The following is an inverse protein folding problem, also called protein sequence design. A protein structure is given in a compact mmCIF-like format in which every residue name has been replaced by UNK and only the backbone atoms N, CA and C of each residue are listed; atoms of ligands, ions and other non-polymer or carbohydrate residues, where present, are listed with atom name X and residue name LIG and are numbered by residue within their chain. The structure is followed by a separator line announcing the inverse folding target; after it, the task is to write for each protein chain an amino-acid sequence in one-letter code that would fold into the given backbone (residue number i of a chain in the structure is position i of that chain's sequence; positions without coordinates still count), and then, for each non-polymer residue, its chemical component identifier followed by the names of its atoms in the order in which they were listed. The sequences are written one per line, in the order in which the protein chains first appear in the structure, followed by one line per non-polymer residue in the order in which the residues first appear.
data_IF_188164496094
#
_entry.id   IF_188164496094
#
_cell.length_a   1.000
_cell.length_b   1.000
_cell.length_c   1.000
_cell.angle_alpha   90.00
_cell.angle_beta   90.00
_cell.angle_gamma   90.00
#
_symmetry.space_group_name_H-M   'P 1'
#
loop_
_entity.id
_entity.type
_entity.pdbx_description
1 polymer ?
#
# COMPACT_ATOMS: atom_id res chain seq x y z
N UNK A 1 -19.35 2.05 -1.09
CA UNK A 1 -18.73 2.53 0.15
C UNK A 1 -17.17 2.76 -0.28
N UNK A 2 -16.42 3.44 0.36
CA UNK A 2 -15.02 3.54 0.62
C UNK A 2 -14.54 3.86 1.82
N UNK A 3 -13.14 2.02 2.02
CA UNK A 3 -12.63 2.54 3.58
C UNK A 3 -11.18 2.07 3.34
N UNK A 4 -10.27 3.39 4.05
CA UNK A 4 -9.14 3.48 3.88
C UNK A 4 -8.55 2.67 5.30
N UNK A 5 -7.88 1.80 5.36
CA UNK A 5 -7.42 1.05 6.66
C UNK A 5 -6.41 0.76 6.17
N UNK A 6 -5.54 1.44 7.60
CA UNK A 6 -3.87 1.05 7.74
C UNK A 6 -3.69 0.08 8.47
N UNK A 7 -2.65 -0.74 7.64
CA UNK A 7 -2.43 -2.32 7.85
C UNK A 7 -0.89 -2.27 8.85
N UNK A 8 -0.08 -1.05 8.17
CA UNK A 8 1.19 -1.27 8.61
C UNK A 8 2.22 0.07 8.63
N UNK A 9 2.99 0.30 9.78
CA UNK A 9 3.31 1.58 9.87
C UNK A 9 4.85 1.36 10.35
N UNK A 10 6.10 2.08 9.65
CA UNK A 10 7.21 1.97 9.79
C UNK A 10 7.91 3.16 9.86
N UNK A 11 8.93 3.48 10.87
CA UNK A 11 9.21 4.96 10.50
C UNK A 11 11.17 4.58 10.66
N UNK A 12 11.40 5.25 10.23
CA UNK A 12 13.38 5.18 9.32
C UNK A 12 13.63 6.39 10.01
N UNK A 13 14.71 6.05 11.20
CA UNK A 13 14.83 7.27 12.14
C UNK A 13 16.39 7.19 11.97
N UNK A 14 17.25 8.01 12.78
CA UNK A 14 18.58 8.28 12.45
C UNK A 14 19.39 7.13 13.06
N UNK A 15 18.86 6.47 14.13
CA UNK A 15 19.37 5.32 14.95
C UNK A 15 19.77 4.04 13.45
N UNK A 16 18.54 3.82 13.06
CA UNK A 16 18.60 3.31 11.86
C UNK A 16 19.38 3.22 10.45
N UNK A 17 19.50 4.96 10.05
CA UNK A 17 19.36 5.68 8.80
C UNK A 17 20.44 6.63 8.80
N UNK A 18 22.03 6.40 9.22
CA UNK A 18 22.86 7.68 9.72
C UNK A 18 22.41 8.53 8.30
N UNK A 19 22.13 8.25 7.06
CA UNK A 19 21.90 9.49 5.84
C UNK A 19 20.35 9.87 6.52
N UNK A 20 19.80 10.06 7.31
CA UNK A 20 18.32 10.39 7.24
C UNK A 20 18.46 12.51 7.96
N UNK A 21 18.21 12.77 7.38
CA UNK A 21 17.91 14.40 8.24
C UNK A 21 16.81 14.67 9.22
N UNK A 22 16.26 13.80 8.49
CA UNK A 22 14.78 13.89 9.54
C UNK A 22 14.19 12.45 9.47
N UNK A 23 13.25 11.98 10.15
CA UNK A 23 13.05 10.76 10.23
C UNK A 23 11.30 10.78 8.92
N UNK A 24 11.79 9.90 8.15
CA UNK A 24 10.33 9.04 7.26
C UNK A 24 9.14 7.84 7.88
N UNK A 25 8.48 8.70 7.68
CA UNK A 25 7.33 7.29 8.32
C UNK A 25 6.73 6.86 7.03
N UNK A 26 6.99 5.95 6.91
CA UNK A 26 5.94 4.99 5.48
C UNK A 26 4.86 3.85 6.14
N UNK A 27 3.40 4.71 5.82
CA UNK A 27 1.89 3.92 6.18
C UNK A 27 1.71 3.05 4.85
N UNK A 28 1.24 1.83 5.17
CA UNK A 28 0.69 1.10 4.38
C UNK A 28 -0.84 0.60 4.79
N UNK A 29 -1.39 0.77 3.28
CA UNK A 29 -2.96 1.03 3.92
C UNK A 29 -3.73 0.00 2.34
N UNK A 30 -4.50 -0.44 3.20
CA UNK A 30 -5.57 -1.49 2.39
C UNK A 30 -6.73 -0.60 1.90
N UNK A 31 -7.30 -0.25 0.65
CA UNK A 31 -8.10 0.20 0.79
C UNK A 31 -9.29 -0.72 0.21
N UNK A 32 -10.22 -0.54 0.59
CA UNK A 32 -11.74 -1.78 0.11
C UNK A 32 -13.01 -0.78 -0.70
N UNK A 33 -13.05 -0.90 -1.65
CA UNK A 33 -14.39 -0.17 -2.19
C UNK A 33 -15.74 -1.57 -2.91
N UNK A 34 -16.87 -0.76 -2.76
CA UNK A 34 -17.91 -2.33 -3.31
C UNK A 34 -17.44 -2.03 -4.95
N UNK A 35 -17.81 -2.95 -5.25
CA UNK A 35 -17.41 -3.65 -7.38
C UNK A 35 -18.58 -2.46 -7.57
N UNK A 36 -18.60 -1.91 -8.82
CA UNK A 36 -20.26 -1.80 -9.36
C UNK A 36 -21.04 -2.35 -10.07
N UNK A 37 -22.27 -2.38 -10.06
CA UNK A 37 -23.38 -3.08 -10.49
C UNK A 37 -22.93 -3.15 -12.34
N UNK A 38 -22.00 -2.14 -12.68
CA UNK A 38 -22.02 -2.02 -14.70
C UNK A 38 -20.78 -3.54 -14.64
N UNK A 39 -20.79 -3.68 -13.38
CA UNK A 39 -19.30 -4.69 -13.65
C UNK A 39 -19.96 -6.69 -14.00
N UNK A 40 -20.87 -6.65 -13.53
CA UNK A 40 -21.45 -7.96 -13.27
C UNK A 40 -21.09 -8.81 -11.44
N UNK A 41 -20.22 -7.93 -11.25
CA UNK A 41 -19.78 -8.63 -9.57
C UNK A 41 -20.41 -7.44 -8.61
N UNK A 42 -21.92 -7.52 -8.47
CA UNK A 42 -22.23 -6.97 -7.64
C UNK A 42 -22.73 -7.57 -5.80
N UNK A 43 -22.08 -5.71 -5.53
CA UNK A 43 -22.24 -6.47 -4.02
C UNK A 43 -20.78 -6.79 -3.35
N UNK A 44 -19.41 -7.44 -4.59
CA UNK A 44 -18.35 -7.95 -4.37
C UNK A 44 -17.68 -6.94 -3.58
N UNK A 45 -17.00 -7.29 -2.50
CA UNK A 45 -15.77 -5.64 -2.26
C UNK A 45 -14.63 -6.68 -3.13
N UNK A 46 -13.61 -4.92 -3.42
CA UNK A 46 -12.56 -5.07 -4.16
C UNK A 46 -11.54 -4.22 -3.49
N UNK A 47 -10.46 -4.76 -3.61
CA UNK A 47 -9.11 -4.17 -2.34
C UNK A 47 -7.95 -3.53 -3.52
N UNK A 48 -7.82 -2.13 -2.55
CA UNK A 48 -6.77 -1.63 -3.21
C UNK A 48 -5.34 -1.19 -2.39
N UNK A 49 -4.12 -1.45 -2.54
CA UNK A 49 -3.28 -0.91 -1.71
C UNK A 49 -2.35 0.73 -1.82
N UNK A 50 -2.06 1.13 -1.14
CA UNK A 50 -1.34 2.11 -0.94
C UNK A 50 -0.19 2.21 0.09
N UNK A 51 0.77 3.28 0.13
CA UNK A 51 1.75 3.72 0.96
C UNK A 51 1.84 4.81 0.86
N UNK A 52 1.71 6.09 2.32
CA UNK A 52 2.35 7.25 2.11
C UNK A 52 3.62 7.43 3.04
N UNK A 53 4.41 8.53 2.49
CA UNK A 53 5.33 8.69 3.24
C UNK A 53 5.08 10.34 3.62
N UNK A 54 5.43 10.43 4.42
CA UNK A 54 5.89 11.62 5.83
C UNK A 54 7.13 12.07 6.38
N UNK A 55 7.67 13.12 6.11
CA UNK A 55 8.64 13.76 6.68
C UNK A 55 8.86 14.59 7.49
N UNK A 56 8.90 14.23 8.83
CA UNK A 56 8.45 15.82 10.00
C UNK A 56 7.30 15.16 10.04
N UNK A 57 6.36 15.03 9.94
CA UNK A 57 4.65 15.16 10.50
C UNK A 57 4.27 15.61 9.06
N UNK A 58 4.97 16.39 7.46
CA UNK A 58 4.94 16.69 6.17
C UNK A 58 4.51 15.28 5.67
N UNK A 59 2.96 15.19 5.20
CA UNK A 59 2.81 14.14 3.91
C UNK A 59 3.45 14.56 2.69
N UNK A 60 4.71 13.58 1.67
CA UNK A 60 5.25 14.50 1.28
C UNK A 60 4.55 13.09 0.05
N UNK A 61 4.55 12.44 -0.34
CA UNK A 61 4.17 11.46 -1.26
C UNK A 61 3.40 10.15 -0.49
N UNK A 62 2.14 9.84 -1.83
CA UNK A 62 1.85 9.14 -1.36
C UNK A 62 1.20 8.01 -2.98
N UNK A 63 0.90 6.99 -2.97
CA UNK A 63 0.90 5.69 -4.62
C UNK A 63 -0.27 5.12 -3.84
N UNK A 64 -1.17 4.72 -4.70
CA UNK A 64 -2.52 4.47 -4.56
C UNK A 64 -2.75 3.80 -5.59
N UNK A 65 -2.53 1.62 -5.32
CA UNK A 65 -3.34 1.39 -6.49
C UNK A 65 -4.13 0.31 -6.53
N UNK A 66 -6.04 0.94 -7.45
CA UNK A 66 -7.07 0.34 -6.71
C UNK A 66 -7.37 -0.77 -7.48
N UNK A 67 -8.30 -2.01 -6.85
CA UNK A 67 -8.68 -3.09 -7.62
C UNK A 67 -8.02 -4.06 -7.74
N UNK A 68 -6.85 -4.20 -6.55
CA UNK A 68 -5.55 -5.01 -6.46
C UNK A 68 -6.57 -6.31 -7.13
N UNK A 69 -7.30 -6.69 -5.85
CA UNK A 69 -7.69 -8.13 -5.67
C UNK A 69 -8.77 -8.42 -5.07
N UNK A 70 -10.03 -9.28 -5.22
CA UNK A 70 -11.06 -9.47 -4.46
C UNK A 70 -11.11 -10.29 -3.06
N UNK A 71 -9.73 -10.51 -2.58
CA UNK A 71 -9.27 -11.10 -2.06
C UNK A 71 -8.81 -10.44 -0.91
N UNK A 72 -9.47 -10.67 0.14
CA UNK A 72 -9.05 -9.49 1.36
C UNK A 72 -7.45 -10.01 2.05
N UNK A 73 -7.78 -11.01 1.98
CA UNK A 73 -6.16 -11.83 3.06
C UNK A 73 -5.27 -11.76 1.88
N UNK A 74 -5.15 -12.06 0.90
CA UNK A 74 -4.00 -11.81 -0.43
C UNK A 74 -3.94 -10.68 -0.20
N UNK A 75 -4.58 -9.69 -0.43
CA UNK A 75 -4.05 -8.17 -0.52
C UNK A 75 -3.09 -7.75 0.76
N UNK A 76 -3.84 -8.28 1.79
CA UNK A 76 -2.52 -8.19 3.23
C UNK A 76 -1.86 -8.70 3.29
N UNK A 77 -1.28 -10.07 2.97
CA UNK A 77 -0.48 -10.17 2.71
C UNK A 77 0.71 -10.17 1.99
N UNK A 78 -0.04 -9.05 0.78
CA UNK A 78 0.89 -8.48 -0.25
C UNK A 78 1.47 -7.04 0.63
N UNK A 79 0.85 -6.25 1.03
CA UNK A 79 0.85 -5.48 2.16
C UNK A 79 1.87 -5.60 3.25
N UNK A 80 1.91 -6.57 3.59
CA UNK A 80 2.61 -6.49 4.63
C UNK A 80 4.45 -7.20 3.75
N UNK A 81 4.62 -7.87 2.65
CA UNK A 81 5.31 -8.04 2.04
C UNK A 81 6.31 -6.10 1.58
N UNK A 82 5.39 -5.84 1.25
CA UNK A 82 5.83 -4.55 0.66
C UNK A 82 6.29 -3.80 2.32
N UNK A 83 6.14 -3.86 3.01
CA UNK A 83 6.51 -2.96 4.55
C UNK A 83 7.66 -4.20 5.14
N UNK A 84 7.86 -4.90 5.18
CA UNK A 84 8.94 -5.44 5.00
C UNK A 84 9.94 -5.24 4.44
N UNK A 85 9.85 -5.35 3.12
CA UNK A 85 11.13 -4.51 2.26
C UNK A 85 11.20 -3.16 2.25
N UNK A 86 10.18 -2.31 2.98
CA UNK A 86 10.18 -0.79 3.12
C UNK A 86 10.17 -0.26 1.67
N UNK A 87 9.36 -0.32 0.82
CA UNK A 87 8.81 -0.01 -0.82
C UNK A 87 8.61 1.29 -0.06
N UNK A 88 8.78 2.22 -1.13
CA UNK A 88 8.19 3.46 -0.83
C UNK A 88 6.89 3.70 -1.62
N UNK A 89 6.10 4.95 -1.94
CA UNK A 89 4.96 5.45 -3.07
C UNK A 89 5.68 5.21 -4.04
N UNK A 90 7.04 6.05 -4.32
CA UNK A 90 7.77 5.56 -5.93
C UNK A 90 7.65 4.22 -6.90
N UNK A 91 7.52 3.53 -5.51
CA UNK A 91 8.13 1.98 -6.36
C UNK A 91 6.55 1.10 -6.09
N UNK A 92 5.68 1.34 -5.73
CA UNK A 92 5.01 0.85 -5.40
C UNK A 92 4.36 0.23 -6.59
N UNK A 93 4.03 1.23 -7.90
CA UNK A 93 3.77 0.49 -9.24
C UNK A 93 4.21 -0.83 -9.68
N UNK A 94 5.38 0.02 -9.70
CA UNK A 94 7.09 -0.89 -10.57
C UNK A 94 6.95 -2.73 -9.61
N UNK A 95 6.84 -2.64 -8.23
CA UNK A 95 7.27 -3.35 -7.32
C UNK A 95 5.92 -4.44 -7.59
N UNK A 96 4.56 -4.29 -7.55
CA UNK A 96 3.60 -4.79 -7.68
C UNK A 96 3.35 -5.51 -9.29
N UNK A 97 3.55 -4.79 -10.00
CA UNK A 97 4.24 -5.70 -11.49
C UNK A 97 4.61 -6.75 -11.55
N UNK A 98 5.82 -6.86 -10.68
CA UNK A 98 7.11 -7.69 -10.69
C UNK A 98 6.34 -9.38 -10.19
N UNK A 99 5.78 -8.44 -8.82
CA UNK A 99 5.16 -9.74 -7.99
C UNK A 99 4.08 -10.41 -8.67
N UNK A 100 3.05 -9.62 -9.84
CA UNK A 100 1.84 -9.91 -10.50
C UNK A 100 2.90 -11.35 -11.70
N UNK A 101 3.59 -10.39 -11.92
CA UNK A 101 4.67 -11.67 -13.40
C UNK A 101 5.08 -13.08 -12.54
N UNK A 102 5.39 -12.65 -11.23
CA UNK A 102 5.73 -14.00 -10.75
C UNK A 102 4.86 -14.82 -10.48
N UNK A 103 3.23 -14.58 -10.52
CA UNK A 103 2.23 -15.65 -10.59
C UNK A 103 1.91 -16.37 -11.69
N UNK A 104 2.49 -16.06 -12.89
CA UNK A 104 1.89 -16.71 -14.36
C UNK A 104 2.94 -17.64 -14.60
#
# INVERSE_FOLDING_TARGET
MFYKRLENKITLDKNNHFFLENPITLEYYIFEREADSRDGLDGRKVYGIGISKTIDNRHYEENVVYNFSYNFDETKNVVNMLARNTVTPVELVPVLENILEMQI
#
